data_IF_885044931078
#
_entry.id   IF_885044931078
#
_cell.length_a   1.000
_cell.length_b   1.000
_cell.length_c   1.000
_cell.angle_alpha   90.00
_cell.angle_beta   90.00
_cell.angle_gamma   90.00
#
_symmetry.space_group_name_H-M   'P 1'
#
loop_
_entity.id
_entity.type
_entity.pdbx_description
1 polymer ?
#
# COMPACT_ATOMS: atom_id res chain seq x y z
N UNK A 1 -17.26 16.27 4.84
CA UNK A 1 -15.57 16.06 4.83
C UNK A 1 -15.49 15.03 4.20
N UNK A 2 -16.26 14.17 2.97
CA UNK A 2 -16.07 13.27 2.00
C UNK A 2 -15.69 13.46 0.98
N UNK A 3 -14.25 14.65 0.22
CA UNK A 3 -14.36 15.16 -0.65
C UNK A 3 -12.79 14.87 -1.46
N UNK A 4 -12.54 13.54 -0.69
CA UNK A 4 -11.03 13.59 -1.64
C UNK A 4 -10.71 11.61 -1.45
N UNK A 5 -12.00 11.38 -1.64
CA UNK A 5 -11.98 9.82 -2.00
C UNK A 5 -12.25 9.39 -3.59
N UNK A 6 -12.53 10.52 -4.55
CA UNK A 6 -12.86 10.26 -6.05
C UNK A 6 -11.02 10.22 -6.65
N UNK A 7 -9.77 10.19 -6.32
CA UNK A 7 -8.75 10.46 -7.13
C UNK A 7 -7.59 9.97 -7.10
N UNK A 8 -7.71 8.06 -6.65
CA UNK A 8 -6.72 7.35 -6.72
C UNK A 8 -7.46 6.11 -7.36
N UNK A 9 -7.16 5.75 -8.69
CA UNK A 9 -7.47 4.43 -9.26
C UNK A 9 -7.42 3.30 -8.60
N UNK A 10 -7.88 3.00 -6.76
CA UNK A 10 -8.26 1.67 -6.56
C UNK A 10 -9.33 1.10 -6.83
N UNK A 11 -9.02 -0.02 -7.74
CA UNK A 11 -10.67 -0.45 -7.73
C UNK A 11 -10.96 -1.39 -6.35
N UNK A 12 -12.27 -2.18 -6.45
CA UNK A 12 -12.90 -2.74 -5.68
C UNK A 12 -11.50 -3.73 -4.92
N UNK A 13 -11.18 -4.49 -6.19
CA UNK A 13 -10.67 -5.66 -6.13
C UNK A 13 -9.14 -5.90 -5.22
N UNK A 14 -8.39 -4.46 -5.64
CA UNK A 14 -7.31 -3.69 -5.04
C UNK A 14 -7.72 -3.39 -3.07
N UNK A 15 -8.77 -3.25 -3.14
CA UNK A 15 -9.06 -2.61 -1.47
C UNK A 15 -9.17 -3.77 -1.34
N UNK A 16 -10.05 -5.41 -1.73
CA UNK A 16 -9.92 -6.62 -0.82
C UNK A 16 -9.05 -7.57 -0.86
N UNK A 17 -7.75 -6.79 -1.57
CA UNK A 17 -6.24 -7.59 -1.84
C UNK A 17 -5.97 -7.03 -0.65
N UNK A 18 -6.15 -5.58 -0.12
CA UNK A 18 -5.11 -5.06 0.77
C UNK A 18 -5.86 -5.48 2.32
N UNK A 19 -7.25 -5.39 2.55
CA UNK A 19 -7.73 -5.82 3.29
C UNK A 19 -7.07 -7.45 3.74
N UNK A 20 -7.11 -8.45 2.72
CA UNK A 20 -6.89 -9.61 2.57
C UNK A 20 -5.56 -9.78 3.50
N UNK A 21 -4.43 -9.05 2.79
CA UNK A 21 -3.07 -8.71 3.68
C UNK A 21 -2.83 -8.23 4.76
N UNK A 22 -3.80 -6.98 5.30
CA UNK A 22 -3.72 -6.37 6.58
C UNK A 22 -4.22 -7.74 7.44
N UNK A 23 -5.05 -8.63 6.92
CA UNK A 23 -5.67 -9.49 7.75
C UNK A 23 -4.81 -10.52 8.13
N UNK A 24 -3.46 -10.73 7.41
CA UNK A 24 -2.19 -11.69 7.62
C UNK A 24 -1.52 -11.30 8.74
N UNK A 25 -1.65 -10.27 9.20
CA UNK A 25 -0.84 -9.21 10.35
C UNK A 25 0.88 -9.65 10.11
N UNK A 26 1.38 -8.64 8.69
CA UNK A 26 2.44 -8.94 8.13
C UNK A 26 3.64 -7.84 9.29
N UNK A 27 4.40 -8.78 9.03
CA UNK A 27 5.89 -7.91 10.12
C UNK A 27 6.10 -6.79 9.11
N UNK A 28 5.94 -5.87 9.60
CA UNK A 28 6.62 -4.49 8.95
C UNK A 28 8.10 -4.20 9.15
N UNK A 29 9.17 -3.73 8.31
CA UNK A 29 10.43 -3.69 9.23
C UNK A 29 10.82 -2.57 9.67
N UNK A 30 11.70 -2.42 10.48
CA UNK A 30 11.94 -1.09 11.14
C UNK A 30 12.36 -0.14 9.58
N UNK A 31 11.67 1.15 9.45
CA UNK A 31 12.06 2.22 8.57
C UNK A 31 11.30 1.64 7.72
N UNK A 32 11.69 2.69 6.29
CA UNK A 32 10.64 2.77 4.81
C UNK A 32 10.62 1.43 4.57
N UNK A 33 9.21 0.57 4.39
CA UNK A 33 9.44 -0.10 3.07
C UNK A 33 7.97 -0.11 2.44
N UNK A 34 8.22 -1.01 1.27
CA UNK A 34 6.58 -1.32 0.29
C UNK A 34 6.47 -2.30 -0.09
N UNK A 35 5.50 -2.68 -0.30
CA UNK A 35 4.93 -3.83 -0.73
C UNK A 35 4.54 -3.68 -2.22
N UNK A 36 4.48 -4.31 -3.24
CA UNK A 36 3.69 -4.71 -4.39
C UNK A 36 2.70 -5.24 -4.62
N UNK A 37 1.31 -4.67 -4.72
CA UNK A 37 0.13 -5.14 -5.39
C UNK A 37 -0.22 -5.61 -6.73
N UNK A 38 0.73 -5.04 -7.51
CA UNK A 38 0.63 -5.35 -9.41
C UNK A 38 -0.09 -4.16 -9.93
N UNK A 39 -1.37 -3.83 -9.40
CA UNK A 39 -1.74 -2.80 -9.44
C UNK A 39 -1.35 -1.48 -8.89
N UNK A 40 -1.06 -1.53 -7.54
CA UNK A 40 -0.46 0.09 -6.96
C UNK A 40 0.51 -0.96 -6.00
N UNK A 41 1.54 0.18 -5.54
CA UNK A 41 2.71 -0.05 -4.43
C UNK A 41 2.25 0.51 -3.23
N UNK A 42 1.89 -0.11 -2.00
CA UNK A 42 1.53 0.70 -0.94
C UNK A 42 3.10 1.14 -0.25
N UNK A 43 3.76 1.98 0.11
CA UNK A 43 4.65 2.13 0.78
C UNK A 43 4.27 2.52 2.26
N UNK A 44 5.17 2.77 3.24
CA UNK A 44 5.08 2.68 4.72
C UNK A 44 6.41 2.61 5.49
N UNK A 45 5.92 3.15 6.69
CA UNK A 45 7.60 2.97 7.32
C UNK A 45 6.86 2.77 8.46
N UNK A 46 8.05 1.46 9.60
CA UNK A 46 7.68 0.85 10.58
C UNK A 46 5.90 -0.08 10.56
N UNK A 47 5.18 0.11 11.57
CA UNK A 47 3.85 -0.36 11.88
C UNK A 47 2.75 0.29 10.70
N UNK A 48 3.12 1.27 10.33
CA UNK A 48 2.09 2.45 9.73
C UNK A 48 2.10 2.66 8.44
N UNK A 49 1.55 2.46 7.23
CA UNK A 49 1.31 2.86 6.00
C UNK A 49 1.37 4.25 5.64
N UNK A 50 1.85 4.56 4.37
CA UNK A 50 1.80 6.10 4.46
C UNK A 50 1.18 6.69 3.56
N UNK A 51 1.59 5.82 2.28
CA UNK A 51 1.16 6.24 0.95
C UNK A 51 0.73 5.50 -0.09
N UNK A 52 -0.13 5.24 -0.96
CA UNK A 52 -0.36 4.55 -2.62
C UNK A 52 0.48 4.90 -3.49
N UNK A 53 1.25 4.21 -4.14
CA UNK A 53 1.44 4.73 -5.70
C UNK A 53 0.74 3.92 -6.66
N UNK A 54 0.46 4.96 -7.66
CA UNK A 54 0.32 3.90 -9.28
C UNK A 54 1.60 3.24 -9.27
N UNK A 55 0.92 2.36 -10.53
CA UNK A 55 1.67 1.57 -11.39
C UNK A 55 2.88 2.11 -11.95
N UNK A 56 3.63 2.15 -11.75
CA UNK A 56 5.05 2.74 -12.41
C UNK A 56 5.80 3.88 -12.04
N UNK A 57 5.46 4.13 -11.09
CA UNK A 57 5.82 4.94 -10.04
C UNK A 57 7.15 4.16 -9.04
N UNK A 58 7.70 5.13 -9.02
CA UNK A 58 9.00 3.84 -7.87
C UNK A 58 8.83 4.04 -6.54
N UNK A 59 8.57 3.73 -5.57
CA UNK A 59 8.77 2.85 -3.98
C UNK A 59 9.94 3.49 -3.46
N UNK A 60 10.27 3.77 -2.37
CA UNK A 60 10.89 4.02 -1.75
C UNK A 60 11.58 3.00 -0.25
N UNK A 61 12.25 2.52 0.12
CA UNK A 61 12.53 1.63 1.32
C UNK A 61 12.59 0.24 0.67
N UNK A 62 12.76 -0.45 2.05
CA UNK A 62 13.06 -1.99 1.72
C UNK A 62 11.46 -3.08 1.17
N UNK A 63 11.41 -3.94 0.07
CA UNK A 63 10.53 -4.52 -0.18
C UNK A 63 10.09 -5.56 0.44
N UNK A 64 8.81 -5.55 0.80
CA UNK A 64 7.95 -6.71 1.99
C UNK A 64 6.98 -7.95 1.00
N UNK A 65 7.15 -9.09 1.34
CA UNK A 65 6.01 -10.36 0.83
C UNK A 65 4.67 -9.72 1.48
#
# INVERSE_FOLDING_TARGET
>A
MLQRVDERRLSLGDLLALQAWVNTGPAAPDGDWFKDFGSFVLCGSGKFPKTVLEKGMKPFGDPIE
#
